data_IF_043298613456
#
_entry.id   IF_043298613456
#
_cell.length_a   1.000
_cell.length_b   1.000
_cell.length_c   1.000
_cell.angle_alpha   90.00
_cell.angle_beta   90.00
_cell.angle_gamma   90.00
#
_symmetry.space_group_name_H-M   'P 1'
#
loop_
_entity.id
_entity.type
_entity.pdbx_description
1 polymer ?
#
# COMPACT_ATOMS: atom_id res chain seq x y z
N UNK A 1 20.99 -38.47 -37.23
CA UNK A 1 19.81 -38.02 -37.30
C UNK A 1 19.09 -37.91 -36.02
N UNK A 2 19.34 -36.53 -35.27
CA UNK A 2 19.05 -36.43 -33.78
C UNK A 2 17.67 -35.96 -33.95
N UNK A 3 16.97 -36.74 -33.01
CA UNK A 3 15.35 -36.87 -33.42
C UNK A 3 14.89 -35.75 -32.14
N UNK A 4 14.24 -34.61 -32.66
CA UNK A 4 13.93 -33.34 -31.63
C UNK A 4 12.88 -33.84 -31.22
N UNK A 5 12.67 -34.57 -29.66
CA UNK A 5 11.77 -35.04 -28.57
C UNK A 5 11.03 -33.08 -28.68
N UNK A 6 9.90 -33.26 -29.40
CA UNK A 6 8.97 -31.81 -29.49
C UNK A 6 8.33 -32.16 -27.88
N UNK A 7 9.34 -30.96 -26.90
CA UNK A 7 8.58 -30.69 -26.02
C UNK A 7 7.29 -30.31 -25.73
N UNK A 8 6.25 -31.18 -25.36
CA UNK A 8 5.19 -30.59 -25.22
C UNK A 8 4.76 -29.32 -24.26
N UNK A 9 5.56 -28.72 -23.83
CA UNK A 9 5.81 -27.75 -22.53
C UNK A 9 5.68 -26.50 -23.13
N UNK A 10 5.95 -26.41 -24.36
CA UNK A 10 5.99 -25.24 -25.23
C UNK A 10 4.62 -24.22 -24.68
N UNK A 11 3.67 -24.13 -24.46
CA UNK A 11 3.36 -23.73 -24.18
C UNK A 11 2.95 -23.65 -22.26
N UNK A 12 3.62 -23.23 -22.03
CA UNK A 12 4.48 -22.74 -20.50
C UNK A 12 5.24 -21.47 -20.74
N UNK A 13 5.54 -21.43 -22.05
CA UNK A 13 6.13 -20.43 -22.21
C UNK A 13 5.45 -18.98 -22.24
N UNK A 14 4.09 -19.43 -22.71
CA UNK A 14 2.95 -18.13 -23.05
C UNK A 14 1.57 -18.07 -21.43
N UNK A 15 2.56 -18.77 -20.45
CA UNK A 15 1.68 -18.86 -19.26
C UNK A 15 1.78 -17.55 -18.98
N UNK A 16 1.06 -16.31 -18.12
CA UNK A 16 1.06 -15.30 -17.17
C UNK A 16 2.48 -15.96 -15.73
N UNK A 17 3.61 -15.19 -15.82
CA UNK A 17 4.41 -15.02 -14.81
C UNK A 17 5.49 -16.02 -15.33
N UNK A 18 5.64 -16.55 -16.64
CA UNK A 18 6.71 -17.80 -17.00
C UNK A 18 8.32 -16.79 -16.57
N UNK A 19 8.12 -15.74 -17.39
CA UNK A 19 9.53 -14.97 -17.41
C UNK A 19 9.37 -14.16 -15.44
N UNK A 20 10.73 -14.92 -14.96
CA UNK A 20 11.28 -14.31 -13.64
C UNK A 20 11.68 -12.88 -13.43
N UNK A 21 10.94 -11.81 -13.00
CA UNK A 21 11.77 -10.47 -12.45
C UNK A 21 10.71 -9.64 -13.17
N UNK A 22 9.71 -9.86 -14.28
CA UNK A 22 8.51 -9.42 -15.03
C UNK A 22 7.41 -9.78 -14.80
N UNK A 23 6.73 -10.60 -14.04
CA UNK A 23 5.35 -11.78 -14.62
C UNK A 23 4.31 -10.65 -14.87
N UNK A 24 4.34 -10.08 -15.94
CA UNK A 24 2.72 -9.75 -16.47
C UNK A 24 1.54 -11.04 -16.24
N UNK A 25 0.33 -10.60 -15.23
CA UNK A 25 -0.69 -11.70 -14.75
C UNK A 25 -2.07 -10.84 -15.93
N UNK A 26 -1.84 -9.62 -15.80
CA UNK A 26 -3.39 -9.34 -16.26
C UNK A 26 -2.64 -8.84 -17.69
N UNK A 27 -3.55 -8.61 -18.64
CA UNK A 27 -3.51 -8.36 -19.99
C UNK A 27 -3.30 -6.64 -20.46
N UNK A 28 -2.99 -5.98 -19.08
CA UNK A 28 -2.39 -4.68 -19.39
C UNK A 28 -1.70 -4.75 -17.78
N UNK A 29 -0.39 -4.35 -18.53
CA UNK A 29 0.96 -4.47 -17.61
C UNK A 29 0.83 -3.01 -16.68
N UNK A 30 -0.36 -2.55 -17.09
CA UNK A 30 -0.57 -1.29 -15.53
C UNK A 30 -1.20 -1.44 -14.96
N UNK A 31 -1.87 -2.35 -14.85
CA UNK A 31 -2.44 -2.83 -13.82
C UNK A 31 -2.07 -4.18 -12.78
N UNK A 32 -0.68 -5.18 -13.53
CA UNK A 32 0.02 -5.52 -12.64
C UNK A 32 1.20 -4.79 -11.95
N UNK A 33 1.52 -3.39 -12.19
CA UNK A 33 2.25 -2.96 -11.43
C UNK A 33 1.27 -1.91 -10.57
N UNK A 34 -0.01 -1.71 -10.50
CA UNK A 34 -0.80 -0.95 -9.73
C UNK A 34 -0.66 -1.95 -8.53
N UNK A 35 -1.17 -3.41 -9.32
CA UNK A 35 -1.35 -4.53 -7.90
C UNK A 35 -0.31 -4.65 -7.35
N UNK A 36 1.47 -4.71 -7.83
CA UNK A 36 2.54 -4.79 -6.78
C UNK A 36 2.43 -3.86 -6.10
N UNK A 37 2.62 -2.33 -6.40
CA UNK A 37 2.51 -0.93 -5.63
C UNK A 37 1.71 -1.52 -4.56
N UNK A 38 0.29 -2.01 -4.49
CA UNK A 38 -0.82 -1.91 -3.73
C UNK A 38 -0.52 -3.21 -2.52
N UNK A 39 0.70 -4.25 -3.01
CA UNK A 39 0.69 -5.33 -2.25
C UNK A 39 1.99 -4.69 -1.85
N UNK A 40 2.87 -4.20 -2.00
CA UNK A 40 3.91 -3.60 -1.31
C UNK A 40 3.95 -2.30 -0.35
N UNK A 41 2.94 -1.56 -0.66
CA UNK A 41 2.54 -0.51 0.11
C UNK A 41 1.77 -1.71 1.67
N UNK A 42 0.44 -2.77 1.33
CA UNK A 42 -0.25 -3.16 2.48
C UNK A 42 1.29 -3.75 3.19
N UNK A 43 1.99 -4.45 2.68
CA UNK A 43 3.15 -4.85 3.75
C UNK A 43 3.75 -3.93 4.50
N UNK A 44 4.07 -2.73 3.87
CA UNK A 44 4.97 -2.15 4.66
C UNK A 44 4.02 -1.18 5.87
N UNK A 45 2.63 -1.35 5.47
CA UNK A 45 1.27 -1.08 6.55
C UNK A 45 1.02 -2.26 7.49
N UNK A 46 2.02 -3.27 7.24
CA UNK A 46 1.28 -4.65 8.15
C UNK A 46 2.77 -4.05 8.79
N UNK A 47 3.96 -4.15 8.40
CA UNK A 47 5.16 -3.35 9.37
C UNK A 47 5.15 -2.30 10.19
N UNK A 48 4.43 -1.36 10.21
CA UNK A 48 3.80 -0.38 11.06
C UNK A 48 2.75 -0.90 12.11
N UNK A 49 1.86 -1.85 11.57
CA UNK A 49 0.63 -2.39 12.61
C UNK A 49 1.60 -3.05 13.30
N UNK A 50 2.44 -4.01 12.76
CA UNK A 50 3.10 -5.12 14.25
C UNK A 50 3.98 -4.06 14.90
N UNK A 51 4.52 -2.82 14.54
CA UNK A 51 5.56 -2.10 15.12
C UNK A 51 5.00 -1.22 16.42
N UNK A 52 3.78 -1.28 15.90
CA UNK A 52 2.29 -0.27 17.08
C UNK A 52 2.01 -0.92 17.97
N UNK A 53 1.76 -2.60 17.67
CA UNK A 53 1.41 -3.42 18.73
C UNK A 53 2.14 -3.87 20.02
N UNK A 54 3.55 -3.89 19.20
CA UNK A 54 4.70 -4.19 20.01
C UNK A 54 5.04 -3.13 21.20
N UNK A 55 4.66 -1.65 20.43
CA UNK A 55 4.68 -0.41 21.56
C UNK A 55 3.73 -0.52 22.40
N UNK A 56 2.66 -1.15 21.87
CA UNK A 56 1.53 -0.81 22.81
C UNK A 56 1.60 -1.94 23.51
N UNK A 57 2.22 -3.22 23.91
CA UNK A 57 2.66 -3.91 24.61
C UNK A 57 3.49 -3.57 25.58
N UNK A 58 5.03 -3.17 25.27
CA UNK A 58 5.47 -2.54 26.04
C UNK A 58 4.98 -1.27 26.89
N UNK A 59 4.12 -0.71 26.36
CA UNK A 59 3.93 0.84 26.93
C UNK A 59 2.52 -0.19 28.36
N UNK A 60 2.17 -1.34 28.11
CA UNK A 60 1.16 -1.45 28.99
C UNK A 60 1.84 -2.09 29.70
N UNK A 61 2.88 -3.03 30.26
CA UNK A 61 3.45 -3.58 30.69
C UNK A 61 4.16 -3.34 31.59
N UNK A 62 4.67 -1.80 31.25
CA UNK A 62 5.08 -0.54 32.26
C UNK A 62 4.17 0.35 33.09
N UNK A 63 2.79 -0.12 33.22
CA UNK A 63 2.12 0.79 34.30
C UNK A 63 1.47 1.66 33.21
N UNK A 64 2.12 2.33 32.25
CA UNK A 64 1.92 3.50 31.68
C UNK A 64 0.75 4.08 30.84
N UNK A 65 0.29 3.09 30.17
CA UNK A 65 -1.27 3.27 29.44
C UNK A 65 -1.70 2.00 29.73
N UNK A 66 -3.26 2.40 29.82
CA UNK A 66 -4.08 1.64 29.37
C UNK A 66 -4.30 1.01 28.02
N UNK A 67 -4.65 0.16 27.01
CA UNK A 67 -4.77 0.09 26.01
C UNK A 67 -6.61 0.18 25.40
N UNK A 68 -7.27 0.37 26.63
CA UNK A 68 -8.83 1.19 26.45
C UNK A 68 -8.88 2.49 26.61
N UNK A 69 -8.01 3.26 26.71
CA UNK A 69 -7.83 4.80 26.94
C UNK A 69 -7.19 5.07 25.40
N UNK A 70 -6.66 4.51 24.82
CA UNK A 70 -6.25 4.25 23.22
C UNK A 70 -7.74 4.11 22.49
N UNK A 71 -8.68 3.66 22.69
CA UNK A 71 -9.65 3.39 21.43
C UNK A 71 -11.01 4.42 21.93
N UNK A 72 -10.87 4.74 23.38
CA UNK A 72 -11.63 5.68 23.61
C UNK A 72 -11.53 7.06 23.78
N UNK A 73 -9.58 7.28 23.85
CA UNK A 73 -9.30 8.50 23.92
C UNK A 73 -9.16 9.31 22.64
N UNK A 74 -9.39 10.31 22.59
CA UNK A 74 -8.70 11.63 21.71
C UNK A 74 -7.62 12.15 21.43
N UNK A 75 -7.30 12.19 20.49
CA UNK A 75 -6.17 12.97 20.12
C UNK A 75 -5.90 14.30 20.92
N UNK A 76 -4.90 14.95 21.64
CA UNK A 76 -4.96 16.25 22.06
C UNK A 76 -5.38 17.13 20.71
N UNK A 77 -6.10 18.41 20.65
CA UNK A 77 -6.21 19.12 19.82
C UNK A 77 -5.15 19.74 18.66
N UNK A 78 -4.40 19.97 19.57
CA UNK A 78 -2.94 20.48 18.56
C UNK A 78 -2.09 19.00 18.14
N UNK A 79 -2.45 17.69 18.66
CA UNK A 79 -1.63 16.72 18.01
C UNK A 79 -2.87 16.39 16.80
N UNK A 80 -3.91 16.27 16.69
CA UNK A 80 -5.36 16.30 16.22
C UNK A 80 -4.10 17.52 14.72
N UNK A 81 -4.32 18.58 14.68
CA UNK A 81 -4.18 19.25 13.70
C UNK A 81 -3.45 19.00 13.12
N UNK A 82 -1.50 18.67 13.65
CA UNK A 82 -0.82 17.84 13.03
C UNK A 82 -0.79 16.78 12.40
N UNK A 83 -1.31 16.10 12.88
CA UNK A 83 -1.94 14.41 12.23
C UNK A 83 -3.02 14.93 10.98
N UNK A 84 -3.82 16.20 11.12
CA UNK A 84 -4.77 16.19 9.77
C UNK A 84 -3.76 17.17 8.51
N UNK A 85 -2.93 18.13 9.21
CA UNK A 85 -1.77 18.21 8.32
C UNK A 85 -1.09 17.35 7.49
N UNK A 86 -0.50 16.67 8.14
CA UNK A 86 0.91 15.35 7.82
C UNK A 86 -0.43 14.71 7.00
N UNK A 87 -1.64 13.80 7.30
CA UNK A 87 -2.65 13.20 6.15
C UNK A 87 -2.74 14.15 4.75
N UNK A 88 -3.08 15.32 5.02
CA UNK A 88 -3.41 16.29 3.46
C UNK A 88 -2.27 16.44 3.00
N UNK A 89 -0.80 16.01 3.35
CA UNK A 89 -0.12 16.50 2.37
C UNK A 89 0.16 14.72 2.03
N UNK A 90 0.08 14.27 2.79
CA UNK A 90 0.34 12.54 2.15
C UNK A 90 -0.72 12.21 1.22
N UNK A 91 -1.70 12.80 1.73
CA UNK A 91 -3.05 12.60 0.16
C UNK A 91 -2.56 13.07 -0.83
N UNK A 92 -1.78 14.44 -0.37
CA UNK A 92 -1.57 15.35 -1.85
C UNK A 92 0.10 14.62 -2.65
N UNK A 93 0.51 14.20 -1.97
CA UNK A 93 1.43 13.42 -2.52
C UNK A 93 1.45 11.94 -2.94
N UNK A 94 0.69 11.21 -2.65
CA UNK A 94 -0.03 10.03 -3.59
C UNK A 94 -1.03 10.28 -4.56
N UNK A 95 -1.94 10.96 -4.33
CA UNK A 95 -3.14 11.32 -4.94
C UNK A 95 -2.99 12.57 -6.20
N UNK A 96 -2.03 13.76 -5.63
CA UNK A 96 -2.10 14.96 -6.57
C UNK A 96 -1.41 14.25 -7.93
N UNK A 97 -0.20 13.18 -7.93
CA UNK A 97 -0.15 12.73 -9.14
C UNK A 97 -0.71 12.18 -9.85
N UNK A 98 -1.99 11.41 -9.68
CA UNK A 98 -3.32 10.76 -10.33
C UNK A 98 -4.27 12.66 -11.01
N UNK A 99 -4.50 13.19 -9.85
CA UNK A 99 -5.34 14.56 -10.57
C UNK A 99 -4.31 15.18 -11.71
N UNK A 100 -3.13 15.51 -11.10
CA UNK A 100 -2.52 16.66 -12.33
C UNK A 100 -3.05 16.09 -13.48
N UNK A 101 -2.89 14.92 -14.34
CA UNK A 101 -3.22 14.40 -15.66
C UNK A 101 -4.47 14.73 -16.02
N UNK A 102 -5.76 14.91 -15.57
CA UNK A 102 -6.88 15.36 -15.60
C UNK A 102 -7.76 16.50 -14.92
N UNK A 103 -6.47 17.56 -15.19
CA UNK A 103 -6.99 19.26 -14.67
C UNK A 103 -7.50 19.71 -13.20
N UNK A 104 -6.75 18.51 -12.35
CA UNK A 104 -7.11 18.10 -10.79
C UNK A 104 -6.64 19.54 -9.83
N UNK A 105 -6.58 21.09 -10.54
CA UNK A 105 -6.38 22.18 -9.92
C UNK A 105 -7.84 22.97 -9.01
N UNK A 106 -8.33 22.30 -9.12
CA UNK A 106 -10.54 22.35 -9.45
C UNK A 106 -11.12 21.51 -8.44
N UNK A 107 -10.29 20.37 -7.99
CA UNK A 107 -11.49 19.50 -7.32
C UNK A 107 -10.90 19.37 -5.46
N UNK A 108 -11.72 20.36 -5.45
CA UNK A 108 -12.01 20.25 -3.79
C UNK A 108 -11.77 19.28 -3.19
N UNK A 109 -10.87 19.88 -2.21
CA UNK A 109 -11.17 18.35 -0.94
C UNK A 109 -12.08 17.91 -0.27
N UNK A 110 -13.66 17.42 -0.91
CA UNK A 110 -14.38 17.26 -0.28
C UNK A 110 -14.59 15.79 -1.12
N UNK A 111 -13.70 15.58 -1.47
CA UNK A 111 -13.41 13.50 -2.70
C UNK A 111 -13.02 12.67 -1.90
N UNK A 112 -12.16 13.42 -0.82
CA UNK A 112 -11.57 12.74 -0.14
C UNK A 112 -11.18 12.39 1.57
N UNK A 113 -12.24 12.49 1.85
CA UNK A 113 -12.61 12.02 3.60
C UNK A 113 -13.92 11.18 3.38
#
# INVERSE_FOLDING_TARGET
MTNKKNNGLEYVKDLPGYDRGYPIYFENELVDHLISIVLELGAELWVVKDRLAHLEEILSENNKLSLADLQTGKPSELLQEKLDEERQQLVKRIYGRLYSKYGGDVAESEGAL
#
